data_IF_682899918030
#
_entry.id   IF_682899918030
#
_cell.length_a   1.000
_cell.length_b   1.000
_cell.length_c   1.000
_cell.angle_alpha   90.00
_cell.angle_beta   90.00
_cell.angle_gamma   90.00
#
_symmetry.space_group_name_H-M   'P 1'
#
loop_
_entity.id
_entity.type
_entity.pdbx_description
1 polymer ?
#
# COMPACT_ATOMS: atom_id res chain seq x y z
N UNK A 1 -17.42 1.21 11.78
CA UNK A 1 -18.71 2.16 12.65
C UNK A 1 -19.08 1.66 13.51
N UNK A 2 -19.16 1.86 14.54
CA UNK A 2 -19.57 1.53 16.00
C UNK A 2 -21.08 2.43 16.48
N UNK A 3 -21.82 1.66 16.91
CA UNK A 3 -23.15 1.95 17.46
C UNK A 3 -22.71 2.76 19.15
N UNK A 4 -23.78 3.37 19.15
CA UNK A 4 -23.78 3.66 20.38
C UNK A 4 -23.85 2.91 21.85
N UNK A 5 -24.01 1.87 21.54
CA UNK A 5 -24.24 0.33 22.30
C UNK A 5 -22.40 -0.09 22.67
N UNK A 6 -21.38 0.62 21.33
CA UNK A 6 -20.43 0.00 21.08
C UNK A 6 -19.69 -1.19 20.57
N UNK A 7 -20.83 -1.30 19.79
CA UNK A 7 -20.80 -2.84 18.95
C UNK A 7 -20.14 -2.32 17.37
N UNK A 8 -19.63 -3.14 16.77
CA UNK A 8 -19.27 -3.16 15.36
C UNK A 8 -20.52 -3.64 14.22
N UNK A 9 -21.07 -2.15 13.44
CA UNK A 9 -22.19 -2.99 12.77
C UNK A 9 -21.76 -2.73 11.05
N UNK A 10 -20.42 -2.45 10.86
CA UNK A 10 -20.07 -2.54 9.37
C UNK A 10 -19.67 -4.13 8.96
N UNK A 11 -20.24 -4.33 7.62
CA UNK A 11 -20.17 -5.43 6.89
C UNK A 11 -18.57 -5.96 6.97
N UNK A 12 -17.29 -4.93 6.86
CA UNK A 12 -16.29 -5.09 6.31
C UNK A 12 -15.44 -3.49 6.29
N UNK A 13 -14.41 -3.78 6.81
CA UNK A 13 -13.59 -1.95 6.68
C UNK A 13 -12.55 -2.40 5.21
N UNK A 14 -12.83 -1.14 4.76
CA UNK A 14 -11.99 -1.66 3.14
C UNK A 14 -11.21 -1.09 2.76
N UNK A 15 -10.05 -1.45 2.19
CA UNK A 15 -9.07 -1.30 2.03
C UNK A 15 -8.30 0.33 1.60
N UNK A 16 -7.32 0.75 1.97
CA UNK A 16 -7.22 2.09 1.67
C UNK A 16 -5.83 2.57 0.76
N UNK A 17 -6.11 3.12 -0.54
CA UNK A 17 -4.43 3.67 -0.79
C UNK A 17 -3.88 4.04 0.06
N UNK A 18 -2.40 3.24 -0.27
CA UNK A 18 -1.45 3.80 0.49
C UNK A 18 -0.86 4.96 0.18
N UNK A 19 -1.14 5.46 -1.23
CA UNK A 19 -0.17 6.47 -2.08
C UNK A 19 -1.45 7.43 -1.30
N UNK A 20 -2.57 7.96 -1.31
CA UNK A 20 -3.54 9.23 -1.55
C UNK A 20 -4.56 8.55 -0.24
N UNK A 21 -4.71 7.22 0.46
CA UNK A 21 -5.19 7.43 2.03
C UNK A 21 -7.19 7.19 1.03
N UNK A 22 -6.97 7.47 -0.21
CA UNK A 22 -8.29 7.23 -0.56
C UNK A 22 -8.98 5.46 -0.17
N UNK A 23 -10.16 5.68 -0.15
CA UNK A 23 -10.85 4.46 0.14
C UNK A 23 -11.06 3.55 -1.25
N UNK A 24 -10.37 2.27 -1.36
CA UNK A 24 -10.80 1.01 -2.56
C UNK A 24 -11.90 0.46 -2.62
N UNK A 25 -13.17 0.92 -3.31
CA UNK A 25 -14.42 0.55 -3.65
C UNK A 25 -14.31 -1.32 -4.21
N UNK A 26 -15.41 -1.46 -3.54
CA UNK A 26 -15.69 -3.40 -4.20
C UNK A 26 -15.49 -3.37 -5.56
N UNK A 27 -15.74 -2.34 -6.57
CA UNK A 27 -15.61 -2.22 -7.74
C UNK A 27 -14.52 -2.10 -8.89
N UNK A 28 -13.61 -0.91 -7.76
CA UNK A 28 -12.32 -0.44 -8.10
C UNK A 28 -11.30 -2.11 -9.00
N UNK A 29 -11.72 -2.75 -10.25
CA UNK A 29 -10.92 -3.97 -10.71
C UNK A 29 -9.40 -3.25 -11.27
N UNK A 30 -9.32 -1.92 -11.41
CA UNK A 30 -8.06 -1.11 -11.45
C UNK A 30 -7.26 -1.01 -9.88
N UNK A 31 -7.96 -1.36 -8.95
CA UNK A 31 -7.13 -1.66 -7.76
C UNK A 31 -6.05 -2.45 -7.88
N UNK A 32 -4.80 -2.54 -7.54
CA UNK A 32 -3.73 -3.46 -7.07
C UNK A 32 -3.23 -3.55 -5.36
N UNK A 33 -3.07 -4.62 -5.18
CA UNK A 33 -1.95 -4.64 -3.86
C UNK A 33 -0.73 -5.18 -4.48
N UNK A 34 0.29 -5.13 -4.09
CA UNK A 34 1.60 -5.55 -3.98
C UNK A 34 2.24 -6.08 -2.69
N UNK A 35 3.28 -6.96 -3.03
CA UNK A 35 4.26 -7.45 -2.02
C UNK A 35 5.43 -7.35 -1.99
N UNK A 36 6.15 -6.16 -1.46
CA UNK A 36 7.59 -6.06 -1.81
C UNK A 36 8.06 -6.68 -0.35
N UNK A 37 9.31 -7.75 -0.94
CA UNK A 37 9.75 -8.30 0.19
C UNK A 37 11.00 -7.91 0.62
N UNK A 38 11.07 -7.97 1.85
CA UNK A 38 11.92 -7.87 3.22
C UNK A 38 13.42 -8.54 2.41
N UNK A 39 14.72 -8.28 3.00
CA UNK A 39 15.91 -9.02 2.37
C UNK A 39 16.68 -8.62 3.28
N UNK A 40 17.38 -9.71 3.82
CA UNK A 40 18.37 -9.62 5.19
C UNK A 40 19.30 -9.03 4.39
N UNK A 41 20.18 -7.70 5.70
CA UNK A 41 21.20 -6.69 5.67
C UNK A 41 22.42 -7.28 4.59
N UNK A 42 23.04 -8.24 5.89
CA UNK A 42 24.21 -8.99 4.89
C UNK A 42 24.58 -10.19 4.02
N UNK A 43 23.33 -10.56 3.69
CA UNK A 43 23.43 -11.77 3.04
C UNK A 43 22.38 -11.42 1.92
N UNK A 44 21.67 -10.30 1.78
CA UNK A 44 21.17 -9.94 0.63
C UNK A 44 19.81 -10.76 -0.19
N UNK A 45 19.29 -12.04 0.96
CA UNK A 45 18.20 -12.57 0.58
C UNK A 45 17.01 -12.41 0.85
N UNK A 46 16.49 -12.99 0.55
CA UNK A 46 15.02 -12.98 1.30
C UNK A 46 14.36 -13.40 2.46
N UNK A 47 13.95 -12.86 3.52
CA UNK A 47 13.93 -13.75 4.62
C UNK A 47 12.27 -13.54 4.96
N UNK A 48 11.67 -13.85 3.90
CA UNK A 48 10.14 -14.22 4.09
C UNK A 48 9.01 -13.35 4.56
N UNK A 49 9.64 -11.76 5.03
CA UNK A 49 8.86 -10.85 5.46
C UNK A 49 8.39 -10.10 3.75
N UNK A 50 7.37 -9.53 4.03
CA UNK A 50 7.33 -8.56 2.92
C UNK A 50 6.16 -7.61 3.84
N UNK A 51 6.67 -6.29 2.68
CA UNK A 51 5.45 -5.05 2.74
C UNK A 51 4.40 -4.98 2.28
N UNK A 52 2.91 -4.60 2.66
CA UNK A 52 2.06 -4.79 1.43
C UNK A 52 1.72 -3.40 1.54
N UNK A 53 1.68 -3.02 -0.37
CA UNK A 53 1.00 -1.85 -0.91
C UNK A 53 -0.13 -1.54 -1.34
N UNK A 54 -1.38 -0.92 -1.42
CA UNK A 54 -2.51 -0.97 -2.23
C UNK A 54 -2.25 0.07 -2.73
N UNK A 55 -2.84 0.40 -4.25
CA UNK A 55 -3.05 1.30 -5.11
C UNK A 55 -4.34 1.27 -5.22
N UNK A 56 -5.16 2.54 -5.63
CA UNK A 56 -5.77 2.88 -6.23
C UNK A 56 -6.32 3.07 -7.73
N UNK A 57 -7.13 2.48 -8.53
CA UNK A 57 -7.56 2.94 -9.86
C UNK A 57 -7.27 3.81 -10.37
N UNK A 58 -7.80 4.88 -10.09
CA UNK A 58 -7.64 5.99 -9.91
C UNK A 58 -6.21 7.07 -10.26
N UNK A 59 -5.52 6.49 -9.26
CA UNK A 59 -3.77 6.94 -9.37
C UNK A 59 -2.71 6.02 -10.39
N UNK A 60 -3.64 4.43 -10.81
CA UNK A 60 -3.07 4.06 -11.81
C UNK A 60 -2.99 4.89 -12.60
N UNK A 61 -4.69 5.08 -13.26
CA UNK A 61 -5.18 5.95 -14.41
C UNK A 61 -3.97 6.95 -14.68
N UNK A 62 -4.43 7.90 -13.39
CA UNK A 62 -3.26 9.27 -13.78
C UNK A 62 -1.79 9.01 -14.11
N UNK A 63 -1.17 7.78 -14.29
CA UNK A 63 0.30 7.60 -14.38
C UNK A 63 1.03 7.76 -13.63
N UNK A 64 0.79 8.32 -12.10
CA UNK A 64 1.55 8.61 -10.77
C UNK A 64 1.95 7.48 -10.19
N UNK A 65 1.54 6.79 -10.09
CA UNK A 65 1.92 4.83 -9.94
C UNK A 65 3.07 5.04 -9.25
N UNK A 66 4.14 4.74 -9.93
CA UNK A 66 5.03 4.62 -10.32
C UNK A 66 5.49 5.42 -9.61
N UNK A 67 5.77 7.34 -9.06
CA UNK A 67 6.30 7.94 -8.20
C UNK A 67 5.59 7.56 -6.67
N UNK A 68 4.33 7.34 -6.61
CA UNK A 68 3.64 6.76 -5.40
C UNK A 68 4.57 5.17 -4.94
N UNK A 69 4.43 4.94 -5.47
CA UNK A 69 5.44 3.56 -5.22
C UNK A 69 7.17 3.99 -4.98
N UNK A 70 7.77 4.71 -5.85
CA UNK A 70 9.08 5.32 -5.06
C UNK A 70 9.13 6.04 -4.18
N UNK A 71 8.13 6.77 -4.10
CA UNK A 71 7.74 7.58 -2.53
C UNK A 71 7.46 6.67 -1.37
N UNK A 72 6.79 5.67 -1.48
CA UNK A 72 6.49 4.41 -0.22
C UNK A 72 7.89 4.25 -0.15
N UNK A 73 8.45 3.12 -0.98
CA UNK A 73 9.64 2.73 -0.53
C UNK A 73 10.87 3.50 -0.17
N UNK A 74 10.97 4.65 -0.68
CA UNK A 74 12.65 5.60 0.41
C UNK A 74 11.35 5.76 1.52
N UNK A 75 9.95 6.45 1.98
CA UNK A 75 9.88 6.26 3.08
C UNK A 75 10.42 4.97 4.05
N UNK A 76 10.23 3.56 3.27
CA UNK A 76 10.74 2.53 3.72
C UNK A 76 12.34 2.09 4.07
N UNK A 77 13.51 2.86 3.28
CA UNK A 77 14.23 3.02 3.53
C UNK A 77 15.19 1.45 2.24
N UNK A 78 14.04 1.31 1.84
CA UNK A 78 14.38 0.22 0.66
C UNK A 78 15.41 0.69 -0.38
N UNK A 79 15.45 1.53 -1.02
CA UNK A 79 15.97 3.22 -1.58
C UNK A 79 16.72 3.81 -0.97
N UNK A 80 17.65 4.41 -1.57
CA UNK A 80 18.82 5.26 -0.91
C UNK A 80 18.10 6.57 -0.68
N UNK A 81 17.94 7.34 0.13
CA UNK A 81 17.32 8.37 0.52
C UNK A 81 17.99 9.61 -0.90
N UNK A 82 18.99 9.58 -1.42
CA UNK A 82 19.87 10.34 -2.73
C UNK A 82 19.32 9.85 -3.73
N UNK A 83 18.09 8.76 -4.27
CA UNK A 83 17.74 8.56 -5.22
C UNK A 83 16.72 9.34 -5.70
N UNK A 84 17.05 10.05 -7.36
CA UNK A 84 15.93 10.88 -7.82
C UNK A 84 14.64 10.60 -8.28
#
# INVERSE_FOLDING_TARGET
MQNDAGEFVDLYVPRKCSASNRIIGAKDHASIQINISEVDKVTGRVNGQFKTYAICGPIRRMGESDDSILRLAKMMELFPRTFN
#
